data_IF_391014761549
#
_entry.id   IF_391014761549
#
_cell.length_a   1.000
_cell.length_b   1.000
_cell.length_c   1.000
_cell.angle_alpha   90.00
_cell.angle_beta   90.00
_cell.angle_gamma   90.00
#
_symmetry.space_group_name_H-M   'P 1'
#
loop_
_entity.id
_entity.type
_entity.pdbx_description
1 polymer ?
#
# COMPACT_ATOMS: atom_id res chain seq x y z
N UNK A 1 -12.10 -44.10 -30.65
CA UNK A 1 -12.21 -42.67 -30.88
C UNK A 1 -11.16 -42.70 -29.84
N UNK A 2 -10.00 -41.41 -30.38
CA UNK A 2 -8.67 -41.01 -30.02
C UNK A 2 -9.03 -40.13 -28.91
N UNK A 3 -8.44 -40.51 -27.63
CA UNK A 3 -8.53 -39.72 -26.63
C UNK A 3 -7.20 -38.63 -26.91
N UNK A 4 -7.77 -37.36 -26.50
CA UNK A 4 -6.76 -35.75 -26.75
C UNK A 4 -6.85 -35.29 -25.41
N UNK A 5 -5.54 -35.35 -24.49
CA UNK A 5 -5.24 -34.69 -23.44
C UNK A 5 -5.48 -33.03 -23.60
N UNK A 6 -6.41 -32.51 -22.88
CA UNK A 6 -5.96 -31.08 -22.89
C UNK A 6 -5.48 -30.33 -21.79
N UNK A 7 -5.30 -31.16 -20.67
CA UNK A 7 -4.18 -30.76 -19.57
C UNK A 7 -3.30 -30.01 -19.62
N UNK A 8 -2.34 -30.28 -20.61
CA UNK A 8 -1.20 -28.95 -20.43
C UNK A 8 -1.72 -27.60 -20.71
N UNK A 9 -2.66 -27.47 -21.65
CA UNK A 9 -3.23 -26.33 -22.16
C UNK A 9 -4.09 -25.66 -20.64
N UNK A 10 -4.83 -26.41 -19.68
CA UNK A 10 -5.47 -25.96 -19.04
C UNK A 10 -4.85 -25.87 -17.80
N UNK A 11 -3.46 -26.18 -17.36
CA UNK A 11 -2.74 -26.16 -16.23
C UNK A 11 -2.10 -24.79 -16.88
N UNK A 12 -1.56 -24.56 -17.90
CA UNK A 12 -0.91 -23.38 -18.15
C UNK A 12 -2.13 -22.29 -17.75
N UNK A 13 -3.24 -22.61 -18.54
CA UNK A 13 -4.33 -21.31 -17.90
C UNK A 13 -4.42 -20.54 -17.31
N UNK A 14 -4.51 -22.11 -16.15
CA UNK A 14 -4.25 -21.60 -14.66
C UNK A 14 -3.16 -20.86 -14.13
N UNK A 15 -2.41 -21.27 -14.47
CA UNK A 15 -0.85 -20.26 -14.06
C UNK A 15 -0.96 -19.11 -14.47
N UNK A 16 -1.37 -18.59 -16.15
CA UNK A 16 -1.31 -17.23 -16.12
C UNK A 16 -2.28 -16.74 -15.59
N UNK A 17 -3.66 -17.40 -15.28
CA UNK A 17 -4.55 -16.85 -14.60
C UNK A 17 -4.19 -16.46 -13.15
N UNK A 18 -3.46 -17.03 -12.56
CA UNK A 18 -3.32 -17.10 -10.95
C UNK A 18 -2.38 -15.70 -11.00
N UNK A 19 -1.32 -15.57 -12.06
CA UNK A 19 -0.15 -14.28 -12.42
C UNK A 19 -1.47 -13.08 -12.35
N UNK A 20 -2.02 -13.40 -13.14
CA UNK A 20 -3.04 -11.91 -13.21
C UNK A 20 -3.91 -11.95 -12.21
N UNK A 21 -4.25 -12.34 -11.35
CA UNK A 21 -4.99 -12.67 -10.20
C UNK A 21 -4.32 -11.73 -9.20
N UNK A 22 -3.13 -12.08 -9.28
CA UNK A 22 -1.97 -11.72 -7.94
C UNK A 22 -1.66 -9.93 -8.54
N UNK A 23 -1.48 -9.54 -9.93
CA UNK A 23 -1.41 -8.19 -9.84
C UNK A 23 -2.42 -7.67 -9.64
N UNK A 24 -3.54 -8.30 -10.25
CA UNK A 24 -5.10 -7.40 -10.29
C UNK A 24 -5.39 -7.05 -8.50
N UNK A 25 -4.47 -7.82 -7.48
CA UNK A 25 -4.97 -7.78 -6.69
C UNK A 25 -4.02 -6.24 -5.70
N UNK A 26 -2.93 -6.63 -6.64
CA UNK A 26 -1.51 -6.00 -5.90
C UNK A 26 -1.90 -4.14 -6.50
N UNK A 27 -2.48 -3.95 -7.87
CA UNK A 27 -3.09 -3.08 -8.45
C UNK A 27 -4.27 -2.31 -7.72
N UNK A 28 -5.41 -3.24 -7.25
CA UNK A 28 -6.64 -2.31 -6.12
C UNK A 28 -5.92 -2.09 -4.69
N UNK A 29 -5.63 -2.94 -4.03
CA UNK A 29 -4.78 -2.31 -2.98
C UNK A 29 -3.84 -1.25 -2.93
N UNK A 30 -2.70 -1.38 -3.85
CA UNK A 30 -2.05 0.01 -4.23
C UNK A 30 -2.30 1.10 -4.33
N UNK A 31 -3.79 0.98 -5.37
CA UNK A 31 -4.56 2.32 -5.39
C UNK A 31 -5.42 2.88 -4.69
N UNK A 32 -5.72 1.69 -3.97
CA UNK A 32 -6.80 2.06 -2.50
C UNK A 32 -5.73 2.78 -1.41
N UNK A 33 -4.22 2.32 -1.55
CA UNK A 33 -3.46 3.29 -0.52
C UNK A 33 -3.05 4.04 -0.96
N UNK A 34 -3.05 4.75 -1.67
CA UNK A 34 -2.73 6.22 -2.09
C UNK A 34 -3.46 6.87 -2.22
N UNK A 35 -4.66 6.61 -2.38
CA UNK A 35 -5.95 7.45 -2.16
C UNK A 35 -6.15 7.82 -0.60
N UNK A 36 -5.60 6.92 0.10
CA UNK A 36 -5.90 7.25 1.28
C UNK A 36 -4.35 7.82 2.00
N UNK A 37 -3.61 7.51 1.53
CA UNK A 37 -2.12 8.87 2.11
C UNK A 37 -2.51 9.48 2.15
N UNK A 38 -2.02 10.65 2.75
CA UNK A 38 -2.08 12.05 3.43
C UNK A 38 -1.00 12.69 2.46
N UNK A 39 -1.34 13.67 1.27
CA UNK A 39 -0.95 14.25 0.33
C UNK A 39 0.32 15.55 1.13
N UNK A 40 1.44 16.13 1.74
CA UNK A 40 1.81 17.25 1.29
C UNK A 40 2.71 17.15 0.29
N UNK A 41 3.92 16.79 0.33
CA UNK A 41 4.62 17.28 -1.36
C UNK A 41 4.39 15.84 -1.92
N UNK A 42 3.53 14.63 -2.14
CA UNK A 42 3.36 13.54 -2.78
C UNK A 42 4.01 12.23 -2.38
N UNK A 43 5.45 12.86 -2.12
CA UNK A 43 6.34 11.47 -2.26
C UNK A 43 5.86 10.17 -1.62
N UNK A 44 5.02 10.37 -0.22
CA UNK A 44 4.41 9.15 0.30
C UNK A 44 3.71 8.14 -0.53
N UNK A 45 2.66 8.66 -1.12
CA UNK A 45 1.60 7.91 -1.91
C UNK A 45 2.50 7.53 -3.36
N UNK A 46 3.20 8.34 -3.95
CA UNK A 46 4.02 7.63 -5.05
C UNK A 46 5.37 6.65 -4.26
N UNK A 47 5.23 6.69 -3.33
CA UNK A 47 6.50 5.70 -2.82
C UNK A 47 5.63 4.15 -2.46
N UNK A 48 4.38 4.27 -2.86
CA UNK A 48 3.89 3.01 -2.60
C UNK A 48 3.52 2.12 -3.68
N UNK A 49 3.94 0.60 -3.36
CA UNK A 49 4.09 -0.28 -4.21
C UNK A 49 3.66 -1.37 -4.20
N UNK A 50 3.59 -2.74 -5.20
CA UNK A 50 3.31 -4.06 -4.71
C UNK A 50 4.52 -4.35 -5.70
N UNK A 51 4.50 -5.98 -4.96
CA UNK A 51 5.48 -7.10 -5.62
C UNK A 51 4.69 -8.65 -5.58
N UNK A 52 4.62 -9.06 -6.67
CA UNK A 52 4.03 -10.55 -6.74
C UNK A 52 5.33 -11.20 -6.51
N UNK A 53 5.04 -12.49 -5.24
CA UNK A 53 5.87 -13.61 -5.44
C UNK A 53 4.81 -14.69 -6.00
N UNK A 54 5.38 -15.22 -7.23
CA UNK A 54 5.24 -16.27 -7.53
C UNK A 54 5.20 -17.71 -7.25
N UNK A 55 6.17 -17.96 -6.27
CA UNK A 55 6.20 -18.84 -5.88
C UNK A 55 5.49 -19.84 -4.81
N UNK A 56 5.17 -18.33 -3.65
CA UNK A 56 4.45 -18.27 -2.65
C UNK A 56 2.81 -17.96 -2.81
N UNK A 57 2.23 -17.82 -4.18
CA UNK A 57 1.52 -17.19 -4.83
C UNK A 57 0.78 -15.86 -3.79
N UNK A 58 1.39 -15.15 -3.34
CA UNK A 58 1.20 -14.22 -2.63
C UNK A 58 1.45 -12.62 -3.44
N UNK A 59 0.91 -11.19 -2.63
CA UNK A 59 1.43 -10.06 -3.01
C UNK A 59 1.49 -9.50 -2.00
N UNK A 60 2.86 -8.70 -1.84
CA UNK A 60 3.51 -7.77 -0.73
C UNK A 60 3.17 -6.36 -1.68
N UNK A 61 2.34 -5.83 -0.76
CA UNK A 61 2.49 -4.26 -0.48
C UNK A 61 2.69 -3.44 0.42
N UNK A 62 3.53 -2.34 -0.05
CA UNK A 62 4.70 -1.20 1.13
C UNK A 62 4.76 0.19 0.71
N UNK A 63 4.93 0.86 1.25
CA UNK A 63 5.90 2.38 1.01
C UNK A 63 7.53 2.21 1.25
N UNK A 64 7.95 2.81 -0.10
CA UNK A 64 9.57 2.71 0.37
C UNK A 64 10.16 3.46 0.83
N UNK A 65 9.21 5.21 1.23
CA UNK A 65 9.53 6.13 2.35
C UNK A 65 9.27 5.66 3.31
N UNK A 66 10.67 6.20 3.87
CA UNK A 66 11.69 5.66 5.03
C UNK A 66 10.75 5.86 6.52
N UNK A 67 9.67 7.35 6.24
CA UNK A 67 9.07 7.63 7.32
C UNK A 67 7.50 7.25 7.15
N UNK A 68 7.34 6.41 6.53
CA UNK A 68 5.97 5.70 6.06
C UNK A 68 4.87 4.64 7.27
N UNK A 69 5.74 4.26 7.99
CA UNK A 69 5.28 3.45 9.24
C UNK A 69 5.15 5.04 10.66
N UNK A 70 5.63 5.51 10.42
CA UNK A 70 5.36 6.96 11.31
C UNK A 70 4.41 7.42 10.96
N UNK A 71 3.57 7.70 9.45
CA UNK A 71 2.42 7.87 9.28
C UNK A 71 1.46 7.12 9.46
N UNK A 72 1.70 5.50 9.38
CA UNK A 72 0.88 4.38 9.27
C UNK A 72 0.23 4.33 10.46
N UNK A 73 1.52 4.06 11.85
CA UNK A 73 0.78 4.17 13.00
C UNK A 73 0.97 4.83 13.98
N UNK A 74 2.01 6.37 13.62
CA UNK A 74 1.73 7.75 14.29
C UNK A 74 3.20 7.23 15.07
N UNK A 75 3.53 8.54 15.92
CA UNK A 75 4.71 8.10 16.91
C UNK A 75 4.78 8.16 18.50
N UNK A 76 5.05 8.03 19.29
CA UNK A 76 5.25 8.19 20.79
C UNK A 76 5.99 9.45 21.04
N UNK A 77 5.49 10.09 22.01
CA UNK A 77 6.40 11.30 22.27
C UNK A 77 7.84 11.27 22.18
N UNK A 78 8.29 12.33 20.89
CA UNK A 78 10.01 12.73 21.13
C UNK A 78 10.00 13.87 20.80
N UNK A 79 11.47 14.53 21.04
CA UNK A 79 11.59 15.77 20.26
C UNK A 79 12.55 15.85 19.43
N UNK A 80 11.31 15.75 18.25
CA UNK A 80 12.47 16.14 16.79
C UNK A 80 13.01 17.36 16.60
N UNK A 81 14.37 17.22 15.53
CA UNK A 81 15.45 18.38 15.77
C UNK A 81 14.40 19.41 14.79
N UNK A 82 14.24 20.53 15.02
CA UNK A 82 13.13 21.83 15.27
C UNK A 82 13.79 21.64 13.65
N UNK A 83 14.74 22.35 13.20
CA UNK A 83 15.23 22.35 11.38
C UNK A 83 14.60 21.14 10.49
N UNK A 84 14.51 19.62 10.84
CA UNK A 84 13.35 19.06 10.63
C UNK A 84 12.13 19.04 9.45
N UNK A 85 11.90 20.05 10.43
CA UNK A 85 10.05 20.84 10.48
C UNK A 85 10.33 21.76 9.38
N UNK A 86 11.14 22.87 9.31
CA UNK A 86 10.85 23.82 8.38
C UNK A 86 10.85 23.90 7.08
N UNK A 87 10.94 23.06 6.24
CA UNK A 87 9.92 22.65 5.33
C UNK A 87 8.59 22.28 5.39
N UNK A 88 8.07 21.95 6.35
CA UNK A 88 6.48 21.51 6.74
C UNK A 88 6.12 22.89 7.29
N UNK A 89 6.61 23.48 8.00
CA UNK A 89 6.08 24.61 8.68
C UNK A 89 6.03 25.81 8.23
N UNK A 90 6.87 26.06 6.92
CA UNK A 90 6.77 26.78 6.04
C UNK A 90 5.69 26.76 4.74
N UNK A 91 5.16 25.20 4.63
CA UNK A 91 4.49 24.95 3.60
C UNK A 91 3.10 25.30 4.10
N UNK A 92 3.30 25.14 5.88
CA UNK A 92 1.57 25.28 6.34
C UNK A 92 1.45 26.75 7.23
N UNK A 93 2.22 27.10 6.81
CA UNK A 93 2.10 29.20 7.28
C UNK A 93 2.60 29.18 8.81
N UNK A 94 3.66 28.25 9.20
CA UNK A 94 4.01 28.19 10.54
C UNK A 94 5.60 27.83 10.31
N UNK A 95 5.82 28.75 9.43
CA UNK A 95 7.43 29.39 9.79
C UNK A 95 8.33 29.89 10.90
N UNK A 96 9.03 29.78 11.70
CA UNK A 96 9.30 29.84 12.74
C UNK A 96 8.74 29.58 13.55
N UNK A 97 8.15 29.12 14.02
CA UNK A 97 6.89 28.06 15.27
C UNK A 97 7.56 26.86 15.07
N UNK A 98 9.29 26.34 14.65
CA UNK A 98 9.42 24.54 14.27
C UNK A 98 9.80 24.52 16.19
N UNK A 99 10.06 25.29 17.15
CA UNK A 99 10.60 24.84 18.53
C UNK A 99 9.02 24.24 18.85
N UNK A 100 7.96 25.11 18.89
CA UNK A 100 6.89 25.13 19.37
C UNK A 100 6.01 23.44 18.95
N UNK A 101 6.31 23.75 17.19
CA UNK A 101 5.53 22.05 17.05
C UNK A 101 6.42 21.11 17.51
N UNK A 102 7.95 21.17 17.87
CA UNK A 102 8.40 19.91 18.10
C UNK A 102 8.60 19.52 19.51
N UNK A 103 8.17 20.52 20.47
CA UNK A 103 7.70 20.77 21.84
C UNK A 103 6.24 20.62 22.12
N UNK A 104 5.38 20.00 21.02
CA UNK A 104 3.65 19.75 21.13
C UNK A 104 3.86 18.38 20.69
N UNK A 105 5.05 18.13 19.64
CA UNK A 105 5.71 16.84 19.36
C UNK A 105 5.86 15.72 20.39
N UNK A 106 6.58 16.50 21.40
CA UNK A 106 7.69 15.67 22.10
C UNK A 106 6.66 15.74 23.26
N UNK A 107 5.44 16.22 23.58
CA UNK A 107 4.41 15.60 24.91
C UNK A 107 3.12 15.12 24.16
N UNK A 108 2.86 14.94 22.78
CA UNK A 108 1.94 14.02 22.12
C UNK A 108 1.98 13.08 21.75
N UNK A 109 3.48 13.09 20.73
CA UNK A 109 3.47 12.08 19.74
C UNK A 109 3.32 12.53 18.45
N UNK A 110 3.04 11.89 17.42
CA UNK A 110 2.33 12.18 16.04
C UNK A 110 1.00 11.16 15.73
N UNK A 111 -0.21 11.54 15.43
CA UNK A 111 -1.12 10.95 15.81
C UNK A 111 -1.08 10.23 14.27
N UNK A 112 -1.48 8.20 14.61
CA UNK A 112 -1.71 7.88 13.27
C UNK A 112 -2.47 8.05 12.01
N UNK A 113 -2.30 8.20 11.12
CA UNK A 113 -2.97 8.19 9.53
C UNK A 113 -2.91 6.71 8.51
N UNK A 114 -3.50 6.00 9.42
CA UNK A 114 -3.42 4.65 8.40
C UNK A 114 -3.79 4.98 7.18
N UNK A 115 -3.40 4.22 6.18
CA UNK A 115 -3.30 4.09 4.71
C UNK A 115 -3.02 2.77 4.39
N UNK A 116 -2.03 1.98 4.55
CA UNK A 116 -2.16 0.28 3.91
C UNK A 116 -2.96 -0.41 4.67
N UNK A 117 -3.23 -0.35 6.18
CA UNK A 117 -3.92 -1.76 6.81
C UNK A 117 -5.19 -1.30 6.11
N UNK A 118 -6.37 0.20 6.53
CA UNK A 118 -7.16 -0.01 5.66
C UNK A 118 -7.78 -0.26 4.04
N UNK A 119 -6.64 -0.02 3.73
CA UNK A 119 -6.77 -0.58 2.33
C UNK A 119 -6.93 -1.64 1.93
N UNK A 120 -6.15 -2.42 2.65
CA UNK A 120 -6.23 -3.57 3.18
C UNK A 120 -7.79 -4.21 3.26
N UNK A 121 -7.71 -4.07 4.74
CA UNK A 121 -9.18 -4.85 5.40
C UNK A 121 -10.26 -4.69 4.35
N UNK A 122 -10.67 -3.18 4.71
CA UNK A 122 -11.96 -2.84 3.47
C UNK A 122 -12.22 -3.28 2.42
N UNK A 123 -11.35 -3.42 1.60
CA UNK A 123 -11.34 -4.11 0.02
C UNK A 123 -11.40 -5.65 0.29
N UNK A 124 -11.44 -6.86 1.62
CA UNK A 124 -11.04 -8.26 1.08
C UNK A 124 -11.92 -9.17 0.51
N UNK A 125 -13.48 -8.29 0.62
CA UNK A 125 -14.36 -8.66 -0.32
C UNK A 125 -13.97 -8.37 -1.45
N UNK A 126 -13.81 -7.36 -1.96
CA UNK A 126 -13.66 -7.12 -3.46
C UNK A 126 -12.41 -8.14 -4.15
N UNK A 127 -11.27 -8.02 -3.32
CA UNK A 127 -9.75 -9.05 -3.56
C UNK A 127 -10.71 -10.26 -3.63
N UNK A 128 -11.34 -10.93 -2.97
CA UNK A 128 -11.56 -12.26 -2.63
C UNK A 128 -13.04 -12.72 -4.47
N UNK A 129 -13.67 -11.50 -4.91
CA UNK A 129 -14.43 -11.43 -6.10
C UNK A 129 -13.71 -11.29 -7.12
N UNK A 130 -12.55 -10.35 -7.29
CA UNK A 130 -11.15 -10.48 -8.02
C UNK A 130 -10.56 -11.32 -8.45
N UNK A 131 -9.76 -12.59 -7.41
CA UNK A 131 -9.15 -13.93 -7.46
C UNK A 131 -9.98 -14.48 -8.20
N UNK A 132 -11.74 -14.79 -7.99
CA UNK A 132 -12.20 -15.88 -7.92
C UNK A 132 -12.55 -15.33 -9.94
N UNK A 133 -12.54 -14.06 -10.48
CA UNK A 133 -12.91 -13.77 -11.63
C UNK A 133 -12.02 -14.08 -12.51
N UNK A 134 -10.33 -13.62 -11.92
CA UNK A 134 -9.06 -14.22 -12.65
C UNK A 134 -9.29 -15.21 -13.24
N UNK A 135 -9.12 -16.33 -12.20
CA UNK A 135 -9.28 -17.52 -12.07
C UNK A 135 -10.25 -18.33 -12.91
N UNK A 136 -11.30 -18.00 -12.94
CA UNK A 136 -12.40 -17.78 -14.00
C UNK A 136 -12.21 -17.74 -15.60
N UNK A 137 -10.94 -16.85 -15.69
CA UNK A 137 -10.98 -16.61 -16.95
C UNK A 137 -10.31 -17.11 -17.92
N UNK A 138 -10.89 -17.24 -19.56
CA UNK A 138 -10.62 -18.18 -20.59
C UNK A 138 -10.48 -19.77 -20.17
N UNK A 139 -11.54 -20.15 -19.00
CA UNK A 139 -11.71 -21.25 -19.09
C UNK A 139 -13.13 -21.72 -19.86
N UNK A 140 -12.99 -22.05 -20.72
CA UNK A 140 -14.39 -22.22 -21.45
C UNK A 140 -14.01 -23.96 -22.49
#
# INVERSE_FOLDING_TARGET
MKYRSNVKNIIKILNENEERALHAVGILVRGEAQTRAPVDEGNLRDSIDYLVNDSRKSVIIGASAAYAPYVEYGTRPHFPPPNALKGWAKRHGAEGAEFLIARSISKKGTKAQPFLTPAFEDNKQNIKKLIARELGRRLK
#
